data_IF_296224750841
#
_entry.id   IF_296224750841
#
_cell.length_a   1.000
_cell.length_b   1.000
_cell.length_c   1.000
_cell.angle_alpha   90.00
_cell.angle_beta   90.00
_cell.angle_gamma   90.00
#
_symmetry.space_group_name_H-M   'P 1'
#
loop_
_entity.id
_entity.type
_entity.pdbx_description
1 polymer ?
#
# COMPACT_ATOMS: atom_id res chain seq x y z
N UNK A 1 -16.85 20.94 -2.92
CA UNK A 1 -15.97 20.14 -2.05
C UNK A 1 -14.66 20.94 -1.23
N UNK A 2 -14.75 20.56 0.16
CA UNK A 2 -13.56 21.13 0.81
C UNK A 2 -11.98 20.19 0.24
N UNK A 3 -11.07 21.06 0.25
CA UNK A 3 -9.84 20.83 -0.20
C UNK A 3 -9.25 19.43 0.58
N UNK A 4 -9.79 19.16 1.91
CA UNK A 4 -9.26 18.20 2.69
C UNK A 4 -10.12 16.95 2.18
N UNK A 5 -11.35 17.04 1.43
CA UNK A 5 -11.75 16.07 0.85
C UNK A 5 -11.85 15.43 -0.40
N UNK A 6 -10.55 16.40 -1.02
CA UNK A 6 -10.00 15.62 -2.31
C UNK A 6 -8.62 15.15 -2.50
N UNK A 7 -8.02 15.32 -1.00
CA UNK A 7 -6.47 14.87 -1.11
C UNK A 7 -6.94 13.71 0.08
N UNK A 8 -8.20 13.23 0.86
CA UNK A 8 -8.64 12.16 1.13
C UNK A 8 -8.94 11.24 -0.06
N UNK A 9 -9.84 11.58 -1.43
CA UNK A 9 -9.92 10.28 -1.93
C UNK A 9 -8.94 10.24 -2.78
N UNK A 10 -7.86 11.14 -3.32
CA UNK A 10 -6.66 10.94 -3.77
C UNK A 10 -5.92 9.47 -3.19
N UNK A 11 -5.66 10.00 -1.62
CA UNK A 11 -4.96 8.74 -1.08
C UNK A 11 -5.65 7.61 -0.68
N UNK A 12 -7.47 7.62 -1.04
CA UNK A 12 -7.97 6.18 -1.28
C UNK A 12 -8.13 5.35 -2.09
N UNK A 13 -7.81 6.33 -3.26
CA UNK A 13 -7.65 5.54 -4.59
C UNK A 13 -6.24 5.01 -4.57
N UNK A 14 -5.07 5.76 -4.12
CA UNK A 14 -3.93 5.38 -3.81
C UNK A 14 -4.08 4.04 -3.49
N UNK A 15 -4.55 3.98 -2.26
CA UNK A 15 -4.15 2.78 -0.93
C UNK A 15 -5.19 1.85 -1.81
N UNK A 16 -6.01 1.95 -2.25
CA UNK A 16 -6.57 1.25 -3.31
C UNK A 16 -5.92 0.05 -4.23
N UNK A 17 -5.05 0.95 -5.18
CA UNK A 17 -4.32 0.05 -6.33
C UNK A 17 -2.68 -0.06 -5.20
N UNK A 18 -2.53 0.33 -4.06
CA UNK A 18 -1.36 -0.60 -3.36
C UNK A 18 -1.55 -1.85 -3.19
N UNK A 19 -3.21 -1.73 -2.36
CA UNK A 19 -3.74 -3.22 -1.75
C UNK A 19 -3.58 -4.16 -3.09
N UNK A 20 -4.26 -3.62 -4.04
CA UNK A 20 -4.13 -4.75 -5.64
C UNK A 20 -2.81 -4.87 -5.93
N UNK A 21 -1.83 -4.09 -5.68
CA UNK A 21 -0.77 -4.53 -6.42
C UNK A 21 0.07 -5.57 -5.21
N UNK A 22 -0.29 -5.29 -4.07
CA UNK A 22 -0.05 -5.79 -2.49
C UNK A 22 -0.33 -7.80 -3.00
N UNK A 23 -1.63 -7.54 -2.70
CA UNK A 23 -2.24 -8.68 -3.15
C UNK A 23 -2.21 -10.15 -4.44
N UNK A 24 -1.72 -9.15 -5.63
CA UNK A 24 -1.56 -9.63 -6.92
C UNK A 24 0.25 -10.55 -6.67
N UNK A 25 0.84 -9.49 -6.46
CA UNK A 25 2.16 -10.20 -5.73
C UNK A 25 2.12 -10.86 -5.07
N UNK A 26 1.28 -11.32 -3.98
CA UNK A 26 1.47 -12.48 -3.19
C UNK A 26 0.61 -13.63 -3.52
N UNK A 27 -0.27 -13.50 -4.56
CA UNK A 27 -0.84 -14.43 -4.94
C UNK A 27 0.19 -15.14 -6.40
N UNK A 28 1.33 -13.88 -7.02
CA UNK A 28 2.58 -14.71 -7.53
C UNK A 28 3.38 -15.03 -6.47
N UNK A 29 3.73 -15.02 -5.30
CA UNK A 29 4.29 -15.66 -4.59
C UNK A 29 3.97 -17.10 -3.94
N UNK A 30 2.61 -17.28 -4.16
CA UNK A 30 2.02 -18.94 -3.99
C UNK A 30 2.73 -19.49 -4.73
N UNK A 31 2.74 -19.16 -5.75
CA UNK A 31 3.18 -20.15 -7.31
C UNK A 31 4.53 -20.25 -7.48
N UNK A 32 5.18 -19.22 -6.60
CA UNK A 32 6.68 -18.71 -7.63
C UNK A 32 7.29 -17.82 -5.93
N UNK A 33 7.95 -18.80 -4.89
CA UNK A 33 8.50 -18.35 -3.36
C UNK A 33 9.10 -17.51 -3.64
N UNK A 34 10.07 -17.92 -4.91
CA UNK A 34 11.74 -17.39 -4.74
C UNK A 34 11.68 -16.17 -5.80
N UNK A 35 10.36 -15.59 -6.35
CA UNK A 35 10.20 -14.46 -7.30
C UNK A 35 10.95 -12.92 -6.49
N UNK A 36 11.53 -12.86 -6.87
CA UNK A 36 12.38 -11.46 -6.02
C UNK A 36 11.79 -10.32 -6.83
N UNK A 37 10.76 -10.39 -7.80
CA UNK A 37 10.32 -9.24 -8.64
C UNK A 37 8.96 -9.16 -7.71
N UNK A 38 8.29 -10.11 -7.05
CA UNK A 38 7.14 -10.22 -6.48
C UNK A 38 7.04 -9.95 -5.29
N UNK A 39 8.46 -9.93 -4.25
CA UNK A 39 8.81 -9.57 -3.28
C UNK A 39 9.05 -8.16 -3.39
N UNK A 40 9.63 -8.10 -4.03
CA UNK A 40 10.09 -6.12 -3.91
C UNK A 40 8.70 -5.89 -4.53
N UNK A 41 7.92 -5.79 -5.46
CA UNK A 41 6.80 -5.11 -5.91
C UNK A 41 5.96 -5.19 -4.49
N UNK A 42 5.94 -6.25 -3.90
CA UNK A 42 4.72 -6.35 -2.60
C UNK A 42 5.21 -5.63 -1.78
N UNK A 43 6.87 -5.74 -1.33
CA UNK A 43 7.42 -4.29 -0.08
C UNK A 43 6.97 -3.16 -0.25
N UNK A 44 7.47 -2.34 -1.78
CA UNK A 44 7.17 -1.33 -2.74
C UNK A 44 5.78 -0.66 -2.59
N UNK A 45 4.32 -1.88 -2.54
CA UNK A 45 3.10 -1.24 -2.34
C UNK A 45 3.13 -0.88 -0.71
N UNK A 46 3.06 -1.71 0.01
CA UNK A 46 3.76 -1.57 1.66
C UNK A 46 4.13 -0.28 2.11
N UNK A 47 5.09 0.16 1.33
CA UNK A 47 6.16 0.76 1.76
C UNK A 47 5.31 2.36 1.17
N UNK A 48 4.38 2.21 0.40
CA UNK A 48 4.02 3.45 -0.24
C UNK A 48 3.03 3.87 0.38
N UNK A 49 1.83 2.79 0.87
CA UNK A 49 0.73 2.76 1.48
C UNK A 49 1.30 3.37 3.32
N UNK A 50 2.32 2.59 3.62
CA UNK A 50 2.39 3.86 4.79
C UNK A 50 3.25 4.62 4.88
N UNK A 51 3.82 5.13 3.50
CA UNK A 51 3.90 6.52 3.46
C UNK A 51 3.34 7.43 3.19
N UNK A 52 1.86 6.90 2.46
CA UNK A 52 0.44 7.74 2.01
C UNK A 52 -0.31 8.40 3.49
N UNK A 53 0.02 6.99 4.45
CA UNK A 53 -0.96 7.04 5.47
C UNK A 53 -0.28 7.73 6.77
N UNK A 54 1.10 8.39 6.53
CA UNK A 54 1.81 9.09 7.67
C UNK A 54 1.64 10.51 7.16
N UNK A 55 1.88 10.41 6.08
CA UNK A 55 1.10 11.64 5.21
C UNK A 55 -0.12 12.57 5.13
N UNK A 56 -1.13 11.62 5.39
CA UNK A 56 -2.39 12.39 6.22
C UNK A 56 -2.47 11.95 7.36
N UNK A 57 -1.76 11.56 8.36
CA UNK A 57 -2.06 11.43 9.52
C UNK A 57 -2.42 10.47 10.12
N UNK A 58 -2.95 9.79 9.38
CA UNK A 58 -3.33 7.97 9.87
C UNK A 58 -2.05 7.37 10.41
N UNK A 59 -2.10 7.55 11.84
CA UNK A 59 -1.22 6.98 12.44
C UNK A 59 -1.40 5.20 12.53
N UNK A 60 -2.87 5.25 12.68
CA UNK A 60 -3.07 3.66 12.53
C UNK A 60 -2.59 3.06 11.58
N UNK A 61 -3.16 3.50 10.52
CA UNK A 61 -2.74 2.80 9.37
C UNK A 61 -1.57 2.60 9.10
N UNK A 62 -0.37 3.56 9.46
CA UNK A 62 0.88 3.75 9.06
C UNK A 62 1.62 2.49 10.10
N UNK A 63 1.07 2.42 11.05
CA UNK A 63 1.22 1.12 11.90
C UNK A 63 1.20 0.08 11.53
N UNK A 64 0.03 -0.23 10.92
CA UNK A 64 -0.07 -1.30 10.27
C UNK A 64 0.56 -1.97 9.25
N UNK A 65 0.76 -1.37 8.34
CA UNK A 65 1.31 -1.30 7.04
C UNK A 65 3.34 -0.91 7.30
N UNK A 66 3.30 -0.55 8.70
CA UNK A 66 4.65 -0.53 8.81
C UNK A 66 4.91 -2.27 9.17
N UNK A 67 3.99 -3.16 9.81
CA UNK A 67 4.50 -4.23 10.72
C UNK A 67 4.04 -5.60 9.72
N UNK A 68 4.25 -5.07 8.59
CA UNK A 68 3.95 -5.87 7.40
C UNK A 68 5.12 -6.55 6.19
#
# INVERSE_FOLDING_TARGET
MSEIGELEKVFIDEASEMIQLFESSILELETNPNSKEAINSAFRAVHTLKGGAASMGYTNLSKVSHSM
#
